data_IF_430824732931
#
_entry.id   IF_430824732931
#
_cell.length_a   1.000
_cell.length_b   1.000
_cell.length_c   1.000
_cell.angle_alpha   90.00
_cell.angle_beta   90.00
_cell.angle_gamma   90.00
#
_symmetry.space_group_name_H-M   'P 1'
#
loop_
_entity.id
_entity.type
_entity.pdbx_description
1 polymer ?
#
# COMPACT_ATOMS: atom_id res chain seq x y z
N UNK A 1 1.82 -37.26 29.74
CA UNK A 1 0.49 -37.14 29.42
C UNK A 1 0.69 -35.74 29.47
N UNK A 2 0.56 -34.78 28.65
CA UNK A 2 0.74 -33.30 28.19
C UNK A 2 -0.83 -32.74 29.28
N UNK A 3 -0.47 -31.79 30.25
CA UNK A 3 -2.01 -31.35 30.82
C UNK A 3 -2.38 -30.06 29.73
N UNK A 4 -3.67 -30.80 29.30
CA UNK A 4 -4.50 -28.91 28.64
C UNK A 4 -4.49 -28.15 29.46
N UNK A 5 -3.41 -27.36 29.72
CA UNK A 5 -4.08 -26.13 30.10
C UNK A 5 -5.40 -25.08 29.87
N UNK A 6 -6.23 -25.01 30.33
CA UNK A 6 -7.61 -24.33 29.49
C UNK A 6 -7.22 -22.97 29.51
N UNK A 7 -6.93 -22.06 28.00
CA UNK A 7 -6.72 -21.32 27.68
C UNK A 7 -7.69 -20.13 28.56
N UNK A 8 -8.27 -20.02 29.11
CA UNK A 8 -9.09 -18.85 29.88
C UNK A 8 -7.84 -18.46 31.46
N UNK A 9 -7.50 -19.67 31.62
CA UNK A 9 -6.22 -19.84 32.82
C UNK A 9 -5.39 -18.84 32.91
N UNK A 10 -4.74 -19.10 31.45
CA UNK A 10 -3.66 -18.45 30.95
C UNK A 10 -3.93 -16.70 30.89
N UNK A 11 -4.96 -16.17 30.34
CA UNK A 11 -5.57 -15.02 30.37
C UNK A 11 -5.83 -14.45 31.91
N UNK A 12 -6.18 -14.97 32.26
CA UNK A 12 -6.54 -14.60 34.29
C UNK A 12 -5.17 -14.33 34.82
N UNK A 13 -3.94 -15.60 34.27
CA UNK A 13 -2.87 -14.98 35.13
C UNK A 13 -1.54 -14.29 34.10
N UNK A 14 -2.28 -12.95 33.59
CA UNK A 14 -1.53 -12.58 32.66
C UNK A 14 -0.14 -13.12 31.92
N UNK A 15 -0.21 -14.23 31.81
CA UNK A 15 0.82 -15.46 30.56
C UNK A 15 0.43 -15.03 29.17
N UNK A 16 -0.47 -14.31 29.01
CA UNK A 16 -1.37 -14.47 27.25
C UNK A 16 -1.53 -13.04 27.33
N UNK A 17 -1.25 -12.45 26.51
CA UNK A 17 -2.17 -11.08 26.15
C UNK A 17 -3.63 -11.61 24.95
N UNK A 18 -4.71 -11.38 25.42
CA UNK A 18 -5.34 -11.29 24.31
C UNK A 18 -5.70 -9.97 24.08
N UNK A 19 -5.67 -10.02 22.19
CA UNK A 19 -5.62 -8.81 21.62
C UNK A 19 -7.39 -8.52 21.95
N UNK A 20 -8.11 -7.72 22.06
CA UNK A 20 -9.26 -7.33 21.94
C UNK A 20 -9.69 -6.58 20.05
N UNK A 21 -10.04 -7.28 19.48
CA UNK A 21 -10.51 -6.51 17.99
C UNK A 21 -11.45 -5.68 18.13
N UNK A 22 -11.20 -4.31 18.93
CA UNK A 22 -11.76 -3.53 18.27
C UNK A 22 -11.77 -3.61 16.72
N UNK A 23 -13.09 -3.76 16.25
CA UNK A 23 -12.57 -3.88 14.41
C UNK A 23 -11.91 -1.87 13.84
N UNK A 24 -11.12 -1.99 13.34
CA UNK A 24 -10.60 -0.63 12.78
C UNK A 24 -12.02 -0.65 12.21
N UNK A 25 -11.87 1.01 11.94
CA UNK A 25 -12.39 2.02 11.59
C UNK A 25 -12.46 1.99 9.95
N UNK A 26 -13.76 1.51 9.19
CA UNK A 26 -13.72 2.02 7.77
C UNK A 26 -13.11 2.67 6.96
N UNK A 27 -12.38 2.19 6.29
CA UNK A 27 -11.12 3.22 5.27
C UNK A 27 -12.54 3.98 4.80
N UNK A 28 -11.93 5.22 4.37
CA UNK A 28 -12.41 6.31 3.43
C UNK A 28 -11.64 6.38 2.47
N UNK A 29 -10.51 5.27 1.61
CA UNK A 29 -9.85 5.00 0.72
C UNK A 29 -10.14 3.55 -0.30
N UNK A 30 -11.38 3.26 -0.78
CA UNK A 30 -11.63 2.27 -0.73
C UNK A 30 -10.17 2.14 -2.05
N UNK A 31 -10.26 0.91 -2.48
CA UNK A 31 -9.40 0.56 -3.78
C UNK A 31 -9.46 0.52 -4.59
N UNK A 32 -11.41 0.25 -4.71
CA UNK A 32 -12.13 -0.03 -6.33
C UNK A 32 -12.26 -1.36 -6.88
N UNK A 33 -11.69 -2.19 -6.26
CA UNK A 33 -11.70 -3.67 -6.54
C UNK A 33 -12.59 -4.43 -5.01
N UNK A 34 -13.33 -4.92 -5.39
CA UNK A 34 -14.66 -5.46 -4.51
C UNK A 34 -14.09 -6.65 -3.32
N UNK A 35 -12.93 -7.52 -4.61
CA UNK A 35 -12.80 -8.64 -3.48
C UNK A 35 -11.33 -8.23 -3.33
N UNK A 36 -10.74 -7.33 -2.91
CA UNK A 36 -9.64 -6.51 -2.41
C UNK A 36 -10.21 -5.83 -1.08
N UNK A 37 -11.27 -5.10 -1.06
CA UNK A 37 -11.71 -4.07 -0.39
C UNK A 37 -12.49 -5.23 0.51
N UNK A 38 -13.04 -6.13 0.17
CA UNK A 38 -13.54 -7.53 0.91
C UNK A 38 -12.65 -8.27 1.75
N UNK A 39 -11.35 -8.39 1.71
CA UNK A 39 -10.21 -9.07 2.58
C UNK A 39 -9.02 -8.22 3.27
N UNK A 40 -9.56 -6.52 3.15
CA UNK A 40 -8.82 -5.93 4.19
C UNK A 40 -9.64 -5.44 5.31
N UNK A 41 -9.11 -5.11 6.30
CA UNK A 41 -9.59 -5.19 7.50
C UNK A 41 -10.71 -4.19 7.90
N UNK A 42 -10.16 -2.71 7.00
CA UNK A 42 -10.86 -1.93 6.78
C UNK A 42 -11.85 -1.56 5.36
N UNK A 43 -11.84 -2.77 4.85
CA UNK A 43 -12.61 -2.37 3.77
C UNK A 43 -11.71 -1.62 2.84
N UNK A 44 -10.34 -1.26 2.43
CA UNK A 44 -9.87 -0.24 1.57
C UNK A 44 -8.38 -0.12 2.20
N UNK A 45 -7.81 0.61 1.65
CA UNK A 45 -6.31 1.14 1.44
C UNK A 45 -6.29 1.79 3.19
N UNK A 46 -4.79 1.58 4.10
CA UNK A 46 -5.38 2.01 5.55
C UNK A 46 -4.86 3.15 5.38
N UNK A 47 -5.52 3.94 6.05
CA UNK A 47 -5.53 5.61 6.45
C UNK A 47 -4.35 6.05 6.61
N UNK A 48 -3.43 7.15 5.79
CA UNK A 48 -2.51 8.04 5.62
C UNK A 48 -1.17 6.89 6.05
N UNK A 49 -1.10 5.97 5.36
CA UNK A 49 -0.18 5.19 6.19
C UNK A 49 0.22 4.58 4.56
N UNK A 50 1.71 3.85 4.37
CA UNK A 50 2.95 2.91 3.47
C UNK A 50 1.89 1.74 3.26
N UNK A 51 1.71 1.84 1.93
CA UNK A 51 1.59 0.25 1.46
C UNK A 51 2.49 -0.06 0.32
N UNK A 52 2.57 -1.20 0.63
CA UNK A 52 4.11 -1.66 -0.88
C UNK A 52 2.91 -2.60 -1.27
N UNK A 53 3.48 -2.48 -2.76
CA UNK A 53 2.68 -3.09 -3.83
C UNK A 53 4.47 -4.27 -4.30
N UNK A 54 4.15 -5.38 -4.13
CA UNK A 54 5.14 -6.06 -4.86
C UNK A 54 5.39 -6.65 -6.20
N UNK A 55 5.77 -6.61 -7.12
CA UNK A 55 6.43 -6.92 -8.18
C UNK A 55 7.01 -7.80 -9.01
N UNK A 56 6.58 -8.76 -9.21
CA UNK A 56 7.89 -9.50 -10.13
C UNK A 56 8.67 -9.25 -11.31
N UNK A 57 8.16 -7.69 -11.98
CA UNK A 57 8.89 -7.41 -13.18
C UNK A 57 8.46 -5.82 -13.02
N UNK A 58 8.94 -4.81 -13.56
CA UNK A 58 8.32 -3.69 -13.81
C UNK A 58 7.62 -4.00 -14.96
N UNK A 59 6.20 -2.63 -15.46
CA UNK A 59 5.50 -2.67 -16.37
C UNK A 59 4.38 -3.78 -16.48
N UNK A 60 4.29 -4.91 -15.07
CA UNK A 60 3.12 -5.77 -15.34
C UNK A 60 1.59 -5.33 -15.21
N UNK A 61 1.83 -4.16 -16.03
CA UNK A 61 0.50 -3.72 -15.45
C UNK A 61 0.29 -3.07 -13.62
N UNK A 62 1.06 -2.73 -13.18
CA UNK A 62 1.15 -2.54 -11.70
C UNK A 62 0.07 -1.61 -11.32
N UNK A 63 -0.02 -0.88 -12.15
CA UNK A 63 -1.10 0.93 -12.26
C UNK A 63 -2.33 0.40 -12.30
N UNK A 64 -2.72 -0.91 -12.76
CA UNK A 64 -4.25 -1.20 -12.71
C UNK A 64 -5.00 -1.46 -11.46
N UNK A 65 -3.96 -1.92 -10.50
CA UNK A 65 -4.39 -1.85 -9.23
C UNK A 65 -4.90 -0.42 -8.60
N UNK A 66 -4.29 0.19 -8.87
CA UNK A 66 -4.31 1.65 -8.35
C UNK A 66 -5.20 3.20 -8.93
N UNK A 67 -5.27 2.61 -10.26
CA UNK A 67 -6.20 3.37 -10.90
C UNK A 67 -7.22 3.72 -10.86
N UNK A 68 -8.23 3.05 -9.71
CA UNK A 68 -9.45 3.11 -9.26
C UNK A 68 -9.24 4.60 -8.40
N UNK A 69 -8.37 4.31 -7.80
CA UNK A 69 -7.68 5.03 -6.21
C UNK A 69 -7.29 6.81 -6.76
N UNK A 70 -6.92 6.69 -7.94
CA UNK A 70 -6.08 7.45 -8.41
C UNK A 70 -7.30 8.62 -9.12
N UNK A 71 -7.91 7.87 -9.72
CA UNK A 71 -9.16 8.42 -10.98
C UNK A 71 -9.87 8.92 -9.56
N UNK A 72 -10.56 8.82 -8.24
CA UNK A 72 -11.48 9.41 -7.29
C UNK A 72 -10.75 10.37 -6.87
N UNK A 73 -9.17 10.41 -6.57
CA UNK A 73 -8.73 11.43 -5.79
C UNK A 73 -8.70 12.34 -6.80
N UNK A 74 -8.10 12.52 -8.20
CA UNK A 74 -7.42 13.09 -8.64
C UNK A 74 -9.15 14.42 -9.23
N UNK A 75 -10.10 13.28 -9.35
CA UNK A 75 -11.73 13.81 -9.43
C UNK A 75 -12.22 14.91 -8.34
N UNK A 76 -11.47 14.24 -7.57
CA UNK A 76 -11.87 15.50 -5.84
C UNK A 76 -10.88 16.64 -6.03
N UNK A 77 -10.07 16.55 -6.79
CA UNK A 77 -9.41 17.85 -7.17
C UNK A 77 -7.88 17.24 -6.22
N UNK A 78 -7.53 16.28 -5.40
CA UNK A 78 -6.32 16.05 -4.97
C UNK A 78 -5.11 15.78 -5.99
N UNK A 79 -4.02 16.03 -5.25
CA UNK A 79 -2.58 16.00 -6.01
C UNK A 79 -2.43 14.36 -5.89
N UNK A 80 -1.84 13.75 -7.05
CA UNK A 80 -1.09 12.83 -7.56
C UNK A 80 0.14 13.00 -7.91
N UNK A 81 1.48 12.48 -6.82
CA UNK A 81 2.54 12.30 -7.25
C UNK A 81 3.40 11.10 -7.71
N UNK A 82 3.73 11.10 -8.68
CA UNK A 82 4.94 10.11 -8.97
C UNK A 82 6.23 10.05 -8.46
N UNK A 83 6.97 9.46 -7.98
CA UNK A 83 8.34 10.15 -7.59
C UNK A 83 9.47 9.11 -8.08
N UNK A 84 10.20 9.28 -9.11
CA UNK A 84 11.29 8.00 -10.10
C UNK A 84 10.35 7.46 -10.70
N UNK A 85 9.72 7.47 -11.13
CA UNK A 85 8.83 6.31 -12.14
C UNK A 85 9.69 5.55 -12.90
N UNK A 86 10.20 4.30 -13.17
CA UNK A 86 10.77 3.24 -13.63
C UNK A 86 10.55 3.63 -15.02
N UNK A 87 9.57 3.91 -15.43
CA UNK A 87 9.10 4.25 -16.96
C UNK A 87 8.63 5.78 -17.12
N UNK A 88 8.45 6.41 -18.35
CA UNK A 88 7.98 8.01 -18.86
C UNK A 88 6.36 7.39 -19.10
N UNK A 89 5.38 7.99 -17.74
CA UNK A 89 4.26 7.39 -17.98
C UNK A 89 3.96 7.90 -19.09
N UNK A 90 2.72 7.07 -20.02
CA UNK A 90 2.12 7.85 -21.24
C UNK A 90 0.63 8.08 -21.09
N UNK A 91 0.77 9.33 -21.24
CA UNK A 91 -0.25 10.31 -20.72
C UNK A 91 -2.11 9.49 -20.74
N UNK A 92 -1.85 9.12 -22.14
CA UNK A 92 -3.27 8.55 -22.97
C UNK A 92 -3.99 7.49 -21.84
N UNK A 93 -3.17 6.56 -21.54
CA UNK A 93 -3.26 5.53 -20.64
C UNK A 93 -3.61 5.83 -19.23
N UNK A 94 -2.99 7.37 -18.84
CA UNK A 94 -3.86 7.45 -17.65
C UNK A 94 -4.95 8.42 -17.45
N UNK A 95 -5.75 9.11 -18.71
CA UNK A 95 -6.32 10.01 -18.53
C UNK A 95 -7.63 8.81 -19.65
N UNK A 96 -7.34 7.29 -20.27
CA UNK A 96 -8.38 5.86 -19.71
C UNK A 96 -8.86 5.77 -18.88
N UNK A 97 -7.64 5.65 -18.09
CA UNK A 97 -8.25 5.12 -16.15
C UNK A 97 -8.67 6.52 -15.79
N UNK A 98 -8.93 7.47 -16.29
CA UNK A 98 -9.99 8.57 -15.54
C UNK A 98 -9.34 9.29 -14.36
N UNK A 99 -7.63 9.35 -14.55
CA UNK A 99 -6.76 10.31 -13.62
C UNK A 99 -6.80 12.07 -14.57
N UNK A 100 -7.47 12.77 -13.70
CA UNK A 100 -7.22 14.20 -13.85
C UNK A 100 -5.64 14.71 -13.64
N UNK A 101 -5.27 15.02 -14.88
CA UNK A 101 -3.97 14.65 -15.19
C UNK A 101 -3.54 16.59 -14.94
N UNK A 102 -3.67 17.11 -14.65
CA UNK A 102 -3.60 18.79 -14.31
C UNK A 102 -3.90 18.25 -12.77
N UNK A 103 -3.81 17.21 -11.91
CA UNK A 103 -3.63 16.69 -10.80
C UNK A 103 -2.39 15.96 -10.58
N UNK A 104 -1.70 15.14 -11.99
CA UNK A 104 -1.11 15.06 -11.97
C UNK A 104 0.74 15.00 -12.24
N UNK A 105 1.85 14.97 -11.00
CA UNK A 105 3.06 15.52 -10.82
C UNK A 105 4.14 14.51 -11.06
N UNK A 106 4.75 14.94 -11.33
CA UNK A 106 6.27 13.78 -11.92
C UNK A 106 7.48 14.48 -11.46
N UNK A 107 8.01 13.68 -10.45
CA UNK A 107 9.31 13.84 -9.70
C UNK A 107 10.38 13.41 -10.97
N UNK A 108 11.33 13.14 -11.61
CA UNK A 108 12.49 12.71 -12.00
C UNK A 108 13.76 12.77 -10.59
N UNK A 109 13.75 11.68 -10.03
CA UNK A 109 15.00 11.76 -8.92
C UNK A 109 15.61 9.95 -8.98
N UNK A 110 16.55 9.91 -8.40
CA UNK A 110 17.46 8.66 -8.52
C UNK A 110 17.91 8.46 -6.67
N UNK A 111 17.64 7.54 -6.52
CA UNK A 111 18.82 7.06 -5.02
C UNK A 111 17.96 7.35 -3.83
N UNK A 112 18.61 8.08 -3.21
CA UNK A 112 18.24 8.69 -1.86
C UNK A 112 17.23 10.11 -2.31
N UNK A 113 17.77 10.90 -3.19
CA UNK A 113 16.76 11.90 -3.33
C UNK A 113 15.41 11.59 -4.11
N UNK A 114 15.12 10.79 -4.44
CA UNK A 114 13.87 10.09 -4.72
C UNK A 114 13.18 9.43 -3.17
N UNK A 115 14.04 8.88 -2.35
CA UNK A 115 13.07 8.71 -1.05
C UNK A 115 13.23 10.15 -0.09
N UNK A 116 13.70 10.99 -0.35
CA UNK A 116 13.94 12.13 0.57
C UNK A 116 12.49 12.75 -0.34
N UNK A 117 12.47 13.07 -1.63
CA UNK A 117 11.43 13.79 -2.47
C UNK A 117 10.06 13.03 -1.97
N UNK A 118 9.92 11.55 -2.40
CA UNK A 118 8.39 10.86 -1.53
C UNK A 118 8.56 11.56 -0.09
N UNK A 119 9.43 11.27 0.76
CA UNK A 119 9.15 12.25 2.35
C UNK A 119 9.01 13.74 2.38
N UNK A 120 9.60 14.22 1.29
CA UNK A 120 8.85 16.10 1.41
C UNK A 120 7.64 15.64 0.74
N UNK A 121 6.93 15.29 -0.27
CA UNK A 121 5.34 15.19 -0.87
C UNK A 121 4.49 14.41 0.49
N UNK A 122 4.66 13.73 0.89
CA UNK A 122 3.96 12.74 1.86
C UNK A 122 3.59 13.46 2.80
N UNK A 123 4.90 14.45 3.61
CA UNK A 123 5.05 15.34 4.99
C UNK A 123 4.09 16.49 4.18
N UNK A 124 3.56 16.99 3.17
CA UNK A 124 3.77 18.37 3.10
C UNK A 124 1.94 18.55 3.31
N UNK A 125 1.02 17.70 3.67
CA UNK A 125 -0.21 17.52 3.58
C UNK A 125 -0.58 17.97 1.74
N UNK A 126 -0.21 18.05 1.01
CA UNK A 126 -1.19 18.73 -0.11
C UNK A 126 -1.15 18.01 -1.39
N UNK A 127 -1.14 16.61 -0.90
CA UNK A 127 -1.06 15.43 -1.38
C UNK A 127 -2.21 14.62 -1.17
N UNK A 128 -2.51 13.91 -2.12
CA UNK A 128 -3.94 12.74 -1.82
C UNK A 128 -3.09 11.65 -1.81
N UNK A 129 -2.29 11.33 -2.92
CA UNK A 129 -1.59 10.08 -3.32
C UNK A 129 -0.52 10.26 -3.39
N UNK A 130 0.74 10.25 -3.26
CA UNK A 130 2.34 9.79 -3.66
C UNK A 130 2.88 8.23 -3.78
N UNK A 131 2.88 7.90 -5.03
CA UNK A 131 3.40 6.73 -5.82
C UNK A 131 5.39 6.52 -6.14
N UNK A 132 5.86 5.94 -5.46
CA UNK A 132 7.33 5.74 -5.66
C UNK A 132 8.22 4.42 -5.84
N UNK A 133 8.94 4.60 -6.66
CA UNK A 133 9.51 3.62 -7.07
C UNK A 133 10.78 3.39 -6.30
N UNK A 134 11.37 3.04 -5.17
CA UNK A 134 12.55 3.37 -4.78
C UNK A 134 13.24 2.00 -5.47
N UNK A 135 14.64 2.10 -5.93
CA UNK A 135 15.49 1.09 -6.00
C UNK A 135 16.16 0.60 -4.84
N UNK A 136 16.57 1.01 -3.92
CA UNK A 136 16.87 1.02 -3.09
C UNK A 136 16.11 1.42 -1.28
N UNK A 137 15.51 0.75 -0.23
CA UNK A 137 14.90 1.36 0.82
C UNK A 137 15.18 0.33 1.67
N UNK A 138 15.70 1.07 2.63
CA UNK A 138 15.99 0.37 3.81
C UNK A 138 15.01 0.39 4.89
N UNK A 139 14.74 -0.57 5.67
CA UNK A 139 13.91 -0.52 7.26
C UNK A 139 13.37 1.43 7.40
N UNK A 140 15.19 1.69 7.84
CA UNK A 140 14.68 3.19 8.25
C UNK A 140 14.13 4.54 6.98
N UNK A 141 14.51 4.13 5.91
CA UNK A 141 13.73 4.96 4.54
C UNK A 141 12.18 4.99 4.90
N UNK A 142 12.25 3.75 4.93
CA UNK A 142 10.75 3.15 4.85
C UNK A 142 9.67 3.48 6.14
N UNK A 143 10.02 3.31 7.35
CA UNK A 143 10.09 4.01 8.12
C UNK A 143 9.45 5.86 7.89
N UNK A 144 10.34 6.12 7.60
CA UNK A 144 10.53 7.77 7.29
C UNK A 144 8.99 8.13 6.31
N UNK A 145 8.87 7.51 5.22
CA UNK A 145 7.80 7.40 4.42
C UNK A 145 6.61 7.02 5.29
N UNK A 146 6.74 6.03 6.40
CA UNK A 146 5.31 5.30 7.09
C UNK A 146 4.94 6.68 7.92
N UNK A 147 5.93 7.29 8.69
CA UNK A 147 5.66 8.58 9.19
C UNK A 147 5.18 9.86 8.90
N UNK A 148 5.83 10.30 7.71
CA UNK A 148 5.84 11.30 6.88
C UNK A 148 3.87 10.96 5.76
N UNK A 149 3.66 9.84 6.17
CA UNK A 149 2.22 9.52 5.14
C UNK A 149 1.08 9.31 6.40
N UNK A 150 1.66 9.38 7.91
CA UNK A 150 0.72 10.12 8.99
C UNK A 150 1.05 11.48 9.05
N UNK A 151 1.81 11.76 9.17
CA UNK A 151 2.12 13.17 9.16
C UNK A 151 1.26 14.23 8.00
N UNK A 152 1.32 14.02 6.59
CA UNK A 152 0.50 14.58 6.23
C UNK A 152 -1.13 13.82 5.82
N UNK A 153 -1.19 13.28 6.15
CA UNK A 153 -2.22 12.35 6.15
C UNK A 153 -2.34 11.97 4.51
N UNK A 154 -1.78 11.39 3.91
CA UNK A 154 -1.46 11.02 2.60
C UNK A 154 -1.32 9.59 2.45
N UNK A 155 -1.87 9.21 1.02
CA UNK A 155 -1.90 7.91 0.59
C UNK A 155 -0.47 7.68 0.39
N UNK A 156 0.16 6.93 0.78
CA UNK A 156 1.55 6.11 0.57
C UNK A 156 1.78 4.68 -0.62
N UNK A 157 2.07 4.75 -1.63
CA UNK A 157 2.38 3.46 -2.39
C UNK A 157 3.85 3.30 -2.59
N UNK A 158 4.70 2.66 -2.13
CA UNK A 158 5.74 2.22 -2.62
C UNK A 158 6.20 0.48 -3.98
N UNK A 159 5.83 0.99 -5.17
CA UNK A 159 6.57 -0.08 -5.59
C UNK A 159 7.92 -0.90 -5.68
N UNK A 160 7.83 -1.83 -4.97
CA UNK A 160 9.31 -2.82 -4.43
C UNK A 160 9.31 -4.38 -5.61
N UNK A 161 10.60 -4.68 -5.67
CA UNK A 161 10.43 -6.11 -5.73
C UNK A 161 9.95 -7.15 -5.13
N UNK A 162 9.47 -8.21 -5.67
CA UNK A 162 9.30 -9.66 -5.04
C UNK A 162 9.83 -9.82 -4.20
N UNK A 163 11.13 -9.74 -4.27
CA UNK A 163 12.34 -10.52 -3.50
C UNK A 163 12.08 -9.87 -1.98
N UNK A 164 11.82 -8.40 -2.11
CA UNK A 164 11.71 -7.44 -0.70
C UNK A 164 10.86 -8.38 0.07
N UNK A 165 9.84 -8.82 -0.28
CA UNK A 165 9.02 -9.61 0.55
C UNK A 165 9.66 -10.60 1.82
N UNK A 166 10.81 -11.31 1.73
CA UNK A 166 11.02 -11.51 2.71
C UNK A 166 11.30 -10.50 3.60
N UNK A 167 11.92 -9.41 2.99
CA UNK A 167 12.66 -8.35 4.13
C UNK A 167 11.36 -7.61 5.42
N UNK A 168 11.63 -7.27 6.11
CA UNK A 168 10.61 -6.49 6.99
C UNK A 168 10.28 -5.11 6.97
N UNK A 169 9.05 -4.91 6.89
CA UNK A 169 8.64 -3.58 6.30
C UNK A 169 7.94 -2.96 7.36
N UNK A 170 8.27 -1.81 7.90
CA UNK A 170 6.83 -0.66 8.39
C UNK A 170 5.57 -0.44 7.76
N UNK A 171 5.39 -0.80 6.26
CA UNK A 171 4.25 -0.88 5.64
C UNK A 171 3.15 -1.44 6.71
N UNK A 172 2.13 -0.87 6.97
CA UNK A 172 0.62 -0.92 6.88
C UNK A 172 -0.32 -2.50 6.15
N UNK A 173 0.11 -2.32 5.08
CA UNK A 173 -0.30 -3.02 3.83
C UNK A 173 1.22 -3.64 2.91
N UNK A 174 1.22 -4.85 2.72
CA UNK A 174 2.11 -5.45 1.39
C UNK A 174 0.99 -6.26 0.80
N UNK A 175 1.20 -5.79 -0.39
CA UNK A 175 0.61 -7.21 -1.24
C UNK A 175 1.91 -7.99 -2.48
N UNK A 176 2.00 -8.56 -2.83
CA UNK A 176 2.36 -9.60 -3.78
C UNK A 176 1.37 -9.35 -5.19
N UNK A 177 2.07 -9.13 -6.11
CA UNK A 177 1.29 -9.38 -7.56
C UNK A 177 2.02 -10.03 -8.30
N UNK A 178 1.42 -11.98 -8.67
CA UNK A 178 2.11 -12.42 -9.54
C UNK A 178 1.18 -12.41 -10.45
N UNK A 179 2.07 -12.38 -11.83
CA UNK A 179 1.63 -12.43 -13.06
C UNK A 179 1.12 -13.75 -13.56
N UNK A 180 1.58 -15.00 -13.18
CA UNK A 180 1.22 -16.10 -13.86
C UNK A 180 0.36 -17.39 -12.82
N UNK A 181 -0.49 -17.72 -12.31
CA UNK A 181 -1.77 -16.90 -12.60
C UNK A 181 -1.60 -15.23 -12.44
N UNK A 182 -2.39 -14.32 -12.65
CA UNK A 182 -2.80 -13.23 -12.69
C UNK A 182 -3.47 -12.81 -11.20
N UNK A 183 -2.86 -12.79 -9.89
CA UNK A 183 -3.18 -13.12 -8.58
C UNK A 183 -2.70 -11.69 -7.56
N UNK A 184 -3.23 -11.56 -6.86
CA UNK A 184 -2.75 -10.80 -5.69
C UNK A 184 -2.62 -11.52 -4.28
N UNK A 185 -1.91 -11.27 -3.88
CA UNK A 185 -1.70 -11.72 -1.99
C UNK A 185 -1.09 -10.83 -1.39
N UNK A 186 -2.02 -11.06 -0.33
CA UNK A 186 -1.95 -9.99 0.75
C UNK A 186 -0.77 -10.47 2.06
N UNK A 187 0.08 -10.09 1.99
CA UNK A 187 1.49 -10.70 2.39
C UNK A 187 1.06 -9.36 3.75
N UNK A 188 0.55 -8.95 4.02
CA UNK A 188 0.55 -7.99 5.61
C UNK A 188 -0.49 -6.87 5.20
N UNK A 189 -1.49 -6.47 6.72
CA UNK A 189 -2.25 -6.06 6.96
C UNK A 189 -2.47 -5.99 7.95
N UNK A 190 -2.39 -4.05 8.44
CA UNK A 190 -2.39 -3.46 10.13
C UNK A 190 -3.78 -3.92 10.44
N UNK A 191 -3.97 -4.15 11.77
CA UNK A 191 -5.34 -4.80 12.31
C UNK A 191 -6.19 -6.01 11.87
N UNK A 192 -5.49 -6.99 11.09
CA UNK A 192 -5.98 -8.34 10.76
C UNK A 192 -5.23 -8.97 10.16
N UNK A 193 -5.62 -10.11 10.36
CA UNK A 193 -4.87 -11.61 9.71
C UNK A 193 -4.74 -11.44 8.02
N UNK A 194 -3.76 -11.58 7.21
CA UNK A 194 -3.86 -11.67 6.08
C UNK A 194 -4.40 -13.10 5.54
N UNK A 195 -5.64 -12.69 4.54
CA UNK A 195 -6.26 -13.44 3.70
C UNK A 195 -5.33 -15.26 3.21
N UNK A 196 -5.32 -15.82 3.56
CA UNK A 196 -4.49 -17.27 3.22
C UNK A 196 -4.82 -17.56 2.01
N UNK A 197 -5.82 -17.06 1.04
CA UNK A 197 -6.00 -17.03 -0.44
C UNK A 197 -5.68 -16.33 -1.36
N UNK A 198 -4.84 -16.28 -1.86
CA UNK A 198 -4.88 -15.35 -3.37
C UNK A 198 -6.24 -14.72 -4.09
N UNK A 199 -6.14 -13.93 -4.27
CA UNK A 199 -7.70 -12.82 -4.63
C UNK A 199 -7.02 -12.50 -6.46
N UNK A 200 -8.29 -13.28 -7.37
CA UNK A 200 -7.85 -13.40 -8.72
C UNK A 200 -7.99 -11.45 -9.03
N UNK A 201 -7.22 -11.31 -10.30
CA UNK A 201 -6.74 -9.68 -10.47
C UNK A 201 -8.01 -9.69 -11.68
N UNK A 202 -9.18 -8.88 -11.75
CA UNK A 202 -10.16 -8.73 -12.43
C UNK A 202 -10.11 -8.31 -13.57
N UNK A 203 -8.23 -8.30 -14.13
CA UNK A 203 -8.03 -7.38 -15.79
C UNK A 203 -7.20 -8.65 -16.24
N UNK A 204 -7.06 -9.30 -16.27
CA UNK A 204 -6.01 -10.36 -16.82
C UNK A 204 -7.66 -11.98 -17.27
#
# INVERSE_FOLDING_TARGET
MGSVVALDTLFHQRQVWKGQPQGLPPSQQPTGHALLDAALPSGGWPEAALSEILLAAEGTGELQLVWPTLARLSAAGERIVLVAPPHVPYPAAWQAAGVALEQLAIIQARGRDALWAAEQCLRSGSCGAVLCWPQQADDRALRRLQVAAETGQTLAIAYRLQREALNPSPAALRLALDANPAQLRVLKCRGGLAPARPIPLPWH
#
